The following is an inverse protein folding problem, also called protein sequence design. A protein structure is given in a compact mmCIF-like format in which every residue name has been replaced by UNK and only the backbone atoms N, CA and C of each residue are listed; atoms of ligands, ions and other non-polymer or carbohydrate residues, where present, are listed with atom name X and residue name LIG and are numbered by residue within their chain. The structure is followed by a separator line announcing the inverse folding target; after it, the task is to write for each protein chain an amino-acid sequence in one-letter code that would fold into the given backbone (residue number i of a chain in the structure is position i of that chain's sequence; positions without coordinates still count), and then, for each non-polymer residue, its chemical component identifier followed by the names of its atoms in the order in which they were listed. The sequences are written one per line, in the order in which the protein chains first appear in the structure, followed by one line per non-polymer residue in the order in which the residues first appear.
data_IF_911155337018
#
_entry.id   IF_911155337018
#
_cell.length_a   1.000
_cell.length_b   1.000
_cell.length_c   1.000
_cell.angle_alpha   90.00
_cell.angle_beta   90.00
_cell.angle_gamma   90.00
#
_symmetry.space_group_name_H-M   'P 1'
#
loop_
_entity.id
_entity.type
_entity.pdbx_description
1 polymer ?
#
# COMPACT_ATOMS: atom_id res chain seq x y z
N UNK A 1 5.16 -55.17 -15.55
CA UNK A 1 4.05 -54.30 -14.67
C UNK A 1 5.01 -53.52 -13.33
N UNK A 2 4.63 -52.29 -13.64
CA UNK A 2 4.46 -51.30 -13.88
C UNK A 2 5.25 -50.10 -14.21
N UNK A 3 5.80 -49.36 -15.08
CA UNK A 3 6.60 -48.22 -14.61
C UNK A 3 5.86 -46.61 -14.39
N UNK A 4 6.77 -46.58 -12.95
CA UNK A 4 6.33 -44.98 -12.24
C UNK A 4 6.16 -44.13 -13.74
N UNK A 5 5.33 -43.51 -14.18
CA UNK A 5 5.63 -41.89 -15.26
C UNK A 5 5.89 -41.12 -14.03
N UNK A 6 6.75 -40.36 -14.26
CA UNK A 6 6.79 -39.40 -13.22
C UNK A 6 6.50 -38.26 -14.49
N UNK A 7 5.04 -37.62 -13.67
CA UNK A 7 4.23 -36.16 -14.18
C UNK A 7 4.81 -35.34 -13.64
N UNK A 8 5.74 -34.92 -14.51
CA UNK A 8 6.28 -33.35 -14.44
C UNK A 8 5.28 -32.42 -14.42
N UNK A 9 4.95 -31.74 -13.59
CA UNK A 9 3.75 -30.59 -13.53
C UNK A 9 4.48 -29.40 -14.12
N UNK A 10 4.03 -29.07 -15.19
CA UNK A 10 4.68 -27.92 -15.72
C UNK A 10 3.92 -26.73 -15.17
N UNK A 11 4.25 -26.25 -14.39
CA UNK A 11 3.27 -25.45 -13.70
C UNK A 11 2.88 -24.26 -14.99
N UNK A 12 1.58 -23.65 -15.56
CA UNK A 12 0.91 -22.91 -16.20
C UNK A 12 1.61 -21.84 -16.24
N UNK A 13 2.44 -21.31 -17.40
CA UNK A 13 2.62 -20.02 -17.94
C UNK A 13 1.53 -19.25 -18.49
N UNK A 14 1.82 -17.71 -18.28
CA UNK A 14 0.72 -16.61 -18.60
C UNK A 14 0.77 -16.67 -19.77
N UNK A 15 -0.31 -16.69 -20.09
CA UNK A 15 -0.55 -16.77 -22.12
C UNK A 15 -0.86 -14.88 -22.01
N UNK A 16 0.69 -14.58 -23.20
CA UNK A 16 0.54 -13.06 -23.31
C UNK A 16 -0.30 -13.00 -24.05
N UNK A 17 -1.44 -12.07 -23.98
CA UNK A 17 -2.14 -11.56 -24.73
C UNK A 17 -1.90 -10.42 -25.80
N UNK A 18 -2.23 -10.39 -26.80
CA UNK A 18 -0.99 -9.41 -27.51
C UNK A 18 -1.44 -8.28 -27.93
N UNK A 19 -2.39 -7.65 -27.50
CA UNK A 19 -2.73 -6.48 -27.23
C UNK A 19 -2.98 -5.91 -25.76
N UNK A 20 -2.15 -5.17 -25.29
CA UNK A 20 -2.08 -4.73 -23.51
C UNK A 20 -3.49 -3.77 -23.32
N UNK A 21 -4.10 -3.36 -23.93
CA UNK A 21 -5.13 -2.46 -23.75
C UNK A 21 -6.68 -3.37 -23.15
N UNK A 22 -6.39 -4.43 -23.67
CA UNK A 22 -8.26 -5.79 -23.27
C UNK A 22 -7.75 -6.45 -22.52
N UNK A 23 -6.51 -6.10 -21.56
CA UNK A 23 -5.71 -7.47 -20.48
C UNK A 23 -6.60 -6.94 -19.07
N UNK A 24 -7.74 -7.69 -19.05
CA UNK A 24 -8.34 -7.85 -17.38
C UNK A 24 -7.35 -7.17 -16.42
N UNK A 25 -7.73 -6.01 -15.36
CA UNK A 25 -7.45 -5.29 -14.30
C UNK A 25 -8.17 -5.67 -13.24
N UNK A 26 -7.51 -5.68 -11.99
CA UNK A 26 -8.51 -5.74 -10.84
C UNK A 26 -8.90 -4.24 -10.63
N UNK A 27 -10.21 -4.02 -10.17
CA UNK A 27 -10.71 -2.70 -9.61
C UNK A 27 -11.08 -2.73 -7.74
N UNK A 28 -10.53 -2.29 -7.12
CA UNK A 28 -11.23 -1.57 -5.96
C UNK A 28 -11.88 -0.27 -5.37
N UNK A 29 -13.29 -0.29 -5.03
CA UNK A 29 -14.07 1.00 -5.06
C UNK A 29 -12.84 1.71 -3.87
N UNK A 30 -11.70 1.55 -2.72
CA UNK A 30 -11.56 2.15 -2.18
C UNK A 30 -9.91 1.19 -1.91
N UNK A 31 -8.47 1.37 -1.20
CA UNK A 31 -7.65 1.04 -0.98
C UNK A 31 -7.50 -0.38 0.03
N UNK A 32 -8.85 -0.57 0.40
CA UNK A 32 -8.68 -1.56 1.70
C UNK A 32 -10.00 -2.68 1.08
N UNK A 33 -11.25 -1.94 0.58
CA UNK A 33 -12.28 -3.04 0.09
C UNK A 33 -11.86 -4.14 -0.75
N UNK A 34 -12.20 -5.69 -0.64
CA UNK A 34 -12.02 -6.37 -1.47
C UNK A 34 -12.38 -6.30 -3.27
N UNK A 35 -11.46 -7.37 -3.89
CA UNK A 35 -12.04 -6.62 -5.30
C UNK A 35 -13.08 -6.81 -5.95
N UNK A 36 -14.12 -6.12 -6.44
CA UNK A 36 -15.10 -5.83 -6.21
C UNK A 36 -15.68 -5.76 -8.48
N UNK A 37 -14.71 -5.60 -8.81
CA UNK A 37 -15.08 -6.06 -10.29
C UNK A 37 -13.90 -6.34 -11.22
N UNK A 38 -13.71 -6.73 -12.53
CA UNK A 38 -13.20 -7.04 -13.45
C UNK A 38 -13.36 -5.63 -14.39
N UNK A 39 -12.51 -5.63 -14.92
CA UNK A 39 -12.83 -4.11 -16.28
C UNK A 39 -10.72 -4.14 -17.22
N UNK A 40 -10.86 -3.54 -18.38
CA UNK A 40 -9.69 -3.94 -19.12
C UNK A 40 -8.80 -2.78 -18.84
N UNK A 41 -7.52 -3.00 -19.63
CA UNK A 41 -7.16 -1.47 -19.27
C UNK A 41 -7.26 -0.37 -19.68
N UNK A 42 -8.30 -0.78 -21.17
CA UNK A 42 -8.84 0.71 -22.29
C UNK A 42 -9.51 1.51 -20.76
N UNK A 43 -10.95 0.62 -20.54
CA UNK A 43 -11.78 1.21 -19.73
C UNK A 43 -11.28 1.53 -18.47
N UNK A 44 -9.98 1.29 -18.06
CA UNK A 44 -9.77 2.25 -17.07
C UNK A 44 -9.21 3.90 -17.49
N UNK A 45 -8.33 3.95 -18.60
CA UNK A 45 -7.69 5.08 -19.22
C UNK A 45 -8.99 5.69 -19.86
N UNK A 46 -9.80 4.99 -20.34
CA UNK A 46 -11.08 5.63 -20.51
C UNK A 46 -11.79 6.43 -19.36
N UNK A 47 -12.13 6.03 -18.11
CA UNK A 47 -12.60 6.34 -17.00
C UNK A 47 -11.78 7.34 -16.37
N UNK A 48 -10.22 7.63 -16.16
CA UNK A 48 -9.43 8.55 -16.23
C UNK A 48 -9.58 9.76 -16.64
N UNK A 49 -9.58 9.74 -17.86
CA UNK A 49 -10.09 10.15 -19.25
C UNK A 49 -11.16 11.33 -19.44
N UNK A 50 -12.25 10.58 -19.32
CA UNK A 50 -13.52 11.14 -19.38
C UNK A 50 -13.86 11.75 -18.20
N UNK A 51 -13.13 11.56 -16.66
CA UNK A 51 -13.39 12.13 -15.50
C UNK A 51 -14.69 11.54 -14.77
N UNK A 52 -15.00 10.45 -14.73
CA UNK A 52 -15.51 9.41 -13.94
C UNK A 52 -15.48 9.92 -12.52
N UNK A 53 -14.37 10.22 -12.09
CA UNK A 53 -14.19 10.51 -10.68
C UNK A 53 -13.60 11.82 -10.40
N UNK A 54 -13.92 12.48 -11.21
CA UNK A 54 -13.60 14.17 -11.14
C UNK A 54 -13.48 14.84 -10.11
N UNK A 55 -15.26 14.91 -9.46
CA UNK A 55 -15.19 15.66 -8.27
C UNK A 55 -14.69 15.19 -7.43
N UNK A 56 -14.72 13.43 -7.27
CA UNK A 56 -13.96 13.16 -5.80
C UNK A 56 -11.85 13.40 -6.11
N UNK A 57 -11.99 13.68 -7.62
CA UNK A 57 -10.39 13.91 -7.89
C UNK A 57 -9.92 15.57 -7.64
N UNK A 58 -10.85 16.30 -7.82
CA UNK A 58 -10.99 17.85 -7.81
C UNK A 58 -10.77 18.39 -6.37
N UNK A 59 -11.95 17.57 -5.37
CA UNK A 59 -12.04 17.44 -3.64
C UNK A 59 -10.77 17.43 -3.45
N UNK A 60 -9.64 16.42 -3.74
CA UNK A 60 -8.65 16.15 -3.01
C UNK A 60 -7.15 17.10 -3.79
N UNK A 61 -7.44 17.61 -4.89
CA UNK A 61 -6.99 18.64 -5.75
C UNK A 61 -7.03 19.81 -5.24
N UNK A 62 -7.97 20.33 -4.10
CA UNK A 62 -8.51 21.38 -3.14
C UNK A 62 -7.94 21.25 -2.39
N UNK A 63 -7.41 19.96 -1.46
CA UNK A 63 -7.36 19.49 0.05
C UNK A 63 -5.35 19.66 -0.20
N UNK A 64 -4.80 19.30 -0.79
CA UNK A 64 -3.67 19.38 -1.10
C UNK A 64 -2.91 20.88 -1.44
N UNK A 65 -3.78 21.29 -2.29
CA UNK A 65 -3.66 23.29 -2.89
C UNK A 65 -3.17 23.95 -1.52
N UNK A 66 -4.09 23.74 -0.01
CA UNK A 66 -4.80 24.33 0.47
C UNK A 66 -3.46 24.02 1.80
N UNK A 67 -2.65 22.68 1.44
CA UNK A 67 -1.44 22.45 2.25
C UNK A 67 -1.27 21.74 3.43
N UNK A 68 -3.17 20.61 3.28
CA UNK A 68 -2.87 19.63 4.51
C UNK A 68 -2.94 18.40 3.44
N UNK A 69 -1.52 18.06 3.28
CA UNK A 69 -0.60 17.03 3.24
C UNK A 69 -1.73 15.57 4.09
N UNK A 70 -1.60 15.74 4.87
CA UNK A 70 -2.13 14.59 6.00
C UNK A 70 -3.73 14.08 5.53
N UNK A 71 -4.40 15.50 5.56
CA UNK A 71 -6.16 15.20 5.29
C UNK A 71 -6.01 14.71 3.41
N UNK A 72 -5.13 15.02 2.80
CA UNK A 72 -5.08 14.77 1.62
C UNK A 72 -4.73 13.67 1.18
N UNK A 73 -3.63 12.73 1.89
CA UNK A 73 -3.27 10.98 1.75
C UNK A 73 -4.68 10.27 2.82
N UNK A 74 -5.17 10.80 3.44
CA UNK A 74 -6.23 10.21 3.71
C UNK A 74 -7.13 9.97 2.72
N UNK A 75 -7.60 11.15 2.75
CA UNK A 75 -9.06 10.87 2.14
C UNK A 75 -8.21 10.10 0.09
N UNK A 76 -7.77 10.18 -0.36
CA UNK A 76 -6.91 9.94 -1.43
C UNK A 76 -7.29 8.05 -1.58
N UNK A 77 -7.17 7.71 -0.64
CA UNK A 77 -7.00 5.84 -0.13
C UNK A 77 -8.69 5.60 -0.40
N UNK A 78 -9.77 6.64 -0.16
CA UNK A 78 -11.34 6.50 -0.52
C UNK A 78 -11.56 6.27 -2.05
N UNK A 79 -10.23 7.18 -2.77
CA UNK A 79 -10.47 7.06 -4.04
C UNK A 79 -10.53 5.34 -4.94
N UNK A 80 -11.21 5.21 -6.09
CA UNK A 80 -11.06 3.70 -6.29
C UNK A 80 -9.88 3.77 -7.32
N UNK A 81 -9.37 2.37 -7.06
CA UNK A 81 -7.95 2.17 -7.74
C UNK A 81 -8.54 0.76 -8.53
N UNK A 82 -6.89 0.48 -9.19
CA UNK A 82 -6.99 -0.56 -10.19
C UNK A 82 -5.82 -0.97 -9.82
N UNK A 83 -4.85 -2.26 -10.17
CA UNK A 83 -3.91 -2.77 -10.29
C UNK A 83 -3.37 -3.15 -11.60
N UNK A 84 -2.16 -2.35 -12.30
CA UNK A 84 -2.28 -2.61 -14.40
C UNK A 84 -1.60 -3.71 -13.84
N UNK A 85 -0.57 -4.23 -13.07
CA UNK A 85 0.21 -5.02 -13.39
C UNK A 85 -0.29 -6.59 -13.09
N UNK A 86 -1.47 -6.84 -12.88
CA UNK A 86 -1.97 -8.15 -12.58
C UNK A 86 -3.72 -7.86 -12.30
N UNK A 87 -3.95 -9.04 -13.01
CA UNK A 87 -5.44 -9.51 -11.99
C UNK A 87 -5.26 -10.73 -11.53
N UNK A 88 -6.05 -10.83 -9.74
CA UNK A 88 -6.20 -11.67 -8.63
C UNK A 88 -7.50 -12.48 -8.58
N UNK A 89 -7.48 -13.17 -8.32
CA UNK A 89 -8.22 -14.41 -7.08
C UNK A 89 -9.21 -13.53 -6.17
N UNK A 90 -10.02 -13.07 -6.52
CA UNK A 90 -10.77 -12.32 -5.24
C UNK A 90 -10.58 -11.09 -3.98
N UNK A 91 -8.63 -11.89 -3.70
CA UNK A 91 -7.91 -11.19 -2.91
C UNK A 91 -6.61 -10.51 -3.83
N UNK A 92 -6.12 -9.02 -3.83
CA UNK A 92 -5.03 -8.29 -4.15
C UNK A 92 -4.00 -8.74 -3.27
N UNK A 93 -3.39 -10.00 -3.64
CA UNK A 93 -2.19 -10.77 -2.96
C UNK A 93 -1.28 -11.10 -4.34
N UNK A 94 0.02 -11.80 -3.87
CA UNK A 94 1.19 -11.98 -5.07
C UNK A 94 0.60 -13.18 -5.43
N UNK A 95 0.07 -14.28 -3.94
CA UNK A 95 0.31 -15.34 -3.86
C UNK A 95 -1.73 -15.81 -4.92
N UNK A 96 -2.13 -15.12 -5.04
CA UNK A 96 -3.57 -14.75 -5.89
C UNK A 96 -3.43 -14.39 -7.39
N UNK A 97 -2.33 -14.04 -7.80
CA UNK A 97 -2.55 -13.91 -9.13
C UNK A 97 -2.69 -14.79 -10.25
N UNK A 98 -4.09 -14.05 -10.53
CA UNK A 98 -5.03 -14.74 -11.49
C UNK A 98 -4.24 -14.58 -13.24
N UNK A 99 -3.65 -13.55 -13.49
CA UNK A 99 -3.40 -13.16 -14.56
C UNK A 99 -1.97 -11.75 -14.11
N UNK A 100 -1.07 -12.30 -14.96
CA UNK A 100 -0.09 -10.91 -15.15
C UNK A 100 -0.13 -10.26 -16.85
N UNK A 101 -0.04 -8.65 -16.68
CA UNK A 101 -0.34 -8.30 -17.30
C UNK A 101 0.94 -7.74 -18.14
N UNK A 102 2.00 -8.21 -17.47
CA UNK A 102 3.05 -7.70 -18.04
C UNK A 102 3.17 -6.14 -18.16
N UNK A 103 2.28 -5.50 -17.60
CA UNK A 103 2.19 -4.32 -17.32
C UNK A 103 3.31 -3.66 -16.44
N UNK A 104 3.86 -2.62 -16.34
CA UNK A 104 4.49 -1.59 -15.47
C UNK A 104 4.10 -0.11 -15.58
N UNK A 105 3.76 0.17 -14.23
CA UNK A 105 3.24 1.48 -13.50
C UNK A 105 4.35 2.68 -13.19
N UNK A 106 4.82 3.37 -14.20
CA UNK A 106 5.06 4.63 -13.91
C UNK A 106 4.37 5.66 -13.05
N UNK A 107 5.18 5.38 -11.54
CA UNK A 107 4.83 6.84 -10.66
C UNK A 107 6.03 7.60 -10.47
N UNK A 108 5.61 8.96 -11.43
CA UNK A 108 6.73 10.46 -11.44
C UNK A 108 6.17 11.09 -10.18
N UNK A 109 6.49 11.19 -8.99
CA UNK A 109 6.65 12.16 -7.83
C UNK A 109 7.58 12.65 -7.97
N UNK A 110 7.31 14.17 -6.76
CA UNK A 110 7.92 15.22 -6.46
C UNK A 110 8.89 15.89 -7.28
N UNK A 111 8.15 15.88 -8.63
CA UNK A 111 8.79 16.89 -9.40
C UNK A 111 8.98 18.53 -9.06
N UNK A 112 10.66 18.63 -9.75
CA UNK A 112 10.73 20.61 -8.92
C UNK A 112 9.56 21.13 -10.18
N UNK A 113 8.96 22.33 -9.07
CA UNK A 113 8.90 23.57 -9.83
C UNK A 113 8.86 23.52 -11.83
N UNK A 114 8.19 23.73 -12.49
CA UNK A 114 8.36 23.95 -13.87
C UNK A 114 8.91 22.78 -14.65
N UNK A 115 9.28 21.55 -13.85
CA UNK A 115 9.81 20.43 -14.61
C UNK A 115 8.53 19.74 -15.39
N UNK A 116 7.29 19.57 -15.01
CA UNK A 116 6.33 18.92 -15.81
C UNK A 116 6.13 18.75 -16.97
N UNK A 117 6.15 19.92 -17.48
CA UNK A 117 6.04 20.22 -19.09
C UNK A 117 7.52 19.34 -19.39
N UNK A 118 8.52 19.74 -19.19
CA UNK A 118 9.79 18.73 -19.56
C UNK A 118 9.78 17.24 -19.59
N UNK A 119 9.25 16.79 -18.45
CA UNK A 119 8.88 15.10 -18.20
C UNK A 119 7.56 14.94 -19.02
N UNK A 120 6.55 15.61 -19.29
CA UNK A 120 5.40 14.96 -20.62
C UNK A 120 5.82 15.20 -21.70
N UNK A 121 6.98 15.70 -21.90
CA UNK A 121 7.64 15.84 -23.38
C UNK A 121 8.87 14.93 -23.71
N UNK A 122 9.35 14.50 -22.46
CA UNK A 122 10.15 13.12 -22.18
C UNK A 122 9.41 11.78 -22.44
N UNK A 123 8.23 11.72 -22.03
CA UNK A 123 7.34 10.44 -22.07
C UNK A 123 6.41 10.52 -23.26
N UNK A 124 6.32 11.21 -24.16
CA UNK A 124 5.07 11.66 -25.08
C UNK A 124 6.64 11.29 -26.76
N UNK A 125 7.70 11.69 -26.45
CA UNK A 125 8.68 11.44 -27.21
C UNK A 125 9.22 9.97 -27.24
N UNK A 126 9.12 9.31 -25.54
CA UNK A 126 9.67 8.15 -25.24
C UNK A 126 8.91 6.93 -26.25
N UNK A 127 9.34 5.85 -26.88
CA UNK A 127 8.94 4.76 -27.59
C UNK A 127 8.11 3.64 -26.77
N UNK A 128 8.47 3.70 -25.71
CA UNK A 128 7.77 2.30 -24.98
C UNK A 128 7.04 2.62 -23.60
N UNK A 129 6.67 3.90 -23.76
CA UNK A 129 5.78 4.82 -22.98
C UNK A 129 4.30 5.13 -23.45
N UNK A 130 3.61 3.92 -23.40
CA UNK A 130 2.61 3.95 -24.59
C UNK A 130 1.18 4.71 -24.00
N UNK A 131 0.91 5.28 -22.65
CA UNK A 131 0.24 5.80 -21.97
C UNK A 131 0.86 6.47 -21.04
N UNK A 132 0.30 7.90 -20.56
CA UNK A 132 0.85 8.53 -19.08
C UNK A 132 -0.61 10.03 -18.74
N UNK A 133 -0.44 10.12 -17.34
CA UNK A 133 -1.58 11.02 -16.98
C UNK A 133 -1.28 11.61 -15.72
N UNK A 134 -1.77 12.96 -15.78
CA UNK A 134 -1.69 13.22 -14.49
C UNK A 134 -2.05 12.54 -12.83
N UNK A 135 -1.50 12.66 -12.18
CA UNK A 135 -1.78 11.95 -10.45
C UNK A 135 -2.46 12.28 -9.81
N UNK A 136 -3.51 12.01 -9.24
CA UNK A 136 -4.36 12.55 -8.44
C UNK A 136 -4.29 13.88 -7.83
N UNK A 137 -3.05 14.16 -7.44
CA UNK A 137 -3.00 15.72 -7.13
C UNK A 137 -2.66 16.91 -8.23
N UNK A 138 -2.18 15.97 -9.33
CA UNK A 138 -2.02 16.85 -10.53
C UNK A 138 -0.42 17.42 -9.98
N UNK A 139 0.50 16.57 -8.80
CA UNK A 139 1.82 17.28 -8.67
C UNK A 139 3.07 16.00 -8.92
N UNK A 140 2.37 15.17 -9.92
CA UNK A 140 2.95 13.97 -10.42
C UNK A 140 2.60 13.41 -11.36
N UNK A 141 3.16 12.70 -12.18
CA UNK A 141 3.14 12.15 -13.89
C UNK A 141 2.68 10.28 -13.42
N UNK A 142 1.61 9.65 -13.92
CA UNK A 142 1.56 8.22 -13.98
C UNK A 142 1.32 7.91 -15.69
N UNK A 143 2.41 6.72 -15.66
CA UNK A 143 2.14 5.77 -17.02
C UNK A 143 2.62 4.27 -16.62
N UNK A 144 2.20 4.07 -18.18
CA UNK A 144 2.46 2.65 -18.44
C UNK A 144 3.32 2.21 -19.58
N UNK A 145 3.66 1.31 -19.26
CA UNK A 145 4.72 0.74 -20.83
C UNK A 145 4.58 -1.04 -20.28
N UNK A 146 4.25 -1.34 -21.64
CA UNK A 146 3.89 -2.95 -21.52
C UNK A 146 5.38 -3.64 -22.11
N UNK A 147 6.09 -5.17 -21.30
CA UNK A 147 7.32 -5.29 -21.10
C UNK A 147 7.03 -7.17 -21.87
N UNK A 148 8.07 -7.18 -22.62
CA UNK A 148 8.71 -8.36 -23.13
C UNK A 148 9.41 -9.40 -22.56
N UNK A 149 9.49 -10.35 -22.36
CA UNK A 149 10.26 -11.21 -21.78
C UNK A 149 11.05 -11.96 -22.54
N UNK A 150 12.18 -12.14 -23.01
CA UNK A 150 12.78 -13.49 -23.52
C UNK A 150 12.86 -14.85 -23.22
N UNK A 151 11.79 -15.30 -22.32
CA UNK A 151 11.50 -16.26 -21.34
C UNK A 151 10.15 -16.48 -20.84
N UNK A 152 10.06 -17.72 -20.59
CA UNK A 152 8.30 -17.78 -20.04
C UNK A 152 8.69 -17.66 -18.28
N UNK A 153 7.40 -16.40 -18.53
CA UNK A 153 6.98 -15.70 -16.98
C UNK A 153 5.94 -16.99 -16.92
N UNK A 154 5.94 -16.98 -15.16
CA UNK A 154 4.73 -18.13 -14.38
C UNK A 154 4.73 -18.06 -13.25
N UNK A 155 4.17 -17.98 -12.40
CA UNK A 155 3.34 -18.56 -10.97
C UNK A 155 5.08 -17.91 -9.92
N UNK A 156 5.92 -18.78 -10.43
CA UNK A 156 7.37 -19.56 -9.92
C UNK A 156 8.47 -18.00 -9.86
N UNK A 157 8.37 -17.08 -10.71
CA UNK A 157 9.39 -16.23 -11.14
C UNK A 157 8.75 -14.56 -11.60
N UNK A 158 7.09 -14.42 -11.60
CA UNK A 158 6.93 -13.71 -12.01
C UNK A 158 6.96 -12.17 -11.02
N UNK A 159 7.46 -12.16 -10.06
CA UNK A 159 7.83 -11.30 -8.79
C UNK A 159 9.43 -10.93 -9.20
N UNK A 160 10.15 -12.11 -9.38
CA UNK A 160 11.52 -11.59 -9.70
C UNK A 160 11.52 -11.00 -11.10
N UNK A 161 11.18 -11.57 -12.21
CA UNK A 161 11.03 -10.60 -13.46
C UNK A 161 10.61 -9.43 -13.68
N UNK A 162 8.75 -9.43 -12.56
CA UNK A 162 8.68 -7.83 -12.53
C UNK A 162 9.32 -6.78 -11.99
N UNK A 163 10.31 -7.09 -11.26
CA UNK A 163 11.35 -6.25 -10.11
C UNK A 163 12.47 -6.15 -11.27
N UNK A 164 13.03 -7.19 -11.84
CA UNK A 164 13.98 -7.28 -12.97
C UNK A 164 13.60 -6.27 -14.04
N UNK A 165 12.75 -6.27 -14.28
CA UNK A 165 12.06 -5.64 -15.87
C UNK A 165 11.69 -3.99 -15.43
N UNK A 166 11.22 -3.76 -13.86
CA UNK A 166 11.06 -2.40 -13.52
C UNK A 166 11.85 -1.86 -13.14
N UNK A 167 13.67 -2.52 -12.50
CA UNK A 167 14.56 -2.09 -12.47
C UNK A 167 15.33 -1.40 -13.58
N UNK A 168 15.46 -2.32 -14.38
CA UNK A 168 15.83 -2.32 -15.93
C UNK A 168 15.07 -0.59 -16.43
N UNK A 169 13.78 -0.72 -16.18
CA UNK A 169 13.05 0.67 -17.02
C UNK A 169 13.28 1.41 -16.43
N UNK A 170 13.68 1.86 -15.05
CA UNK A 170 13.90 2.96 -13.71
C UNK A 170 15.56 3.08 -14.46
N UNK A 171 16.65 2.22 -14.86
CA UNK A 171 17.38 2.72 -15.47
C UNK A 171 17.69 3.52 -16.45
N UNK A 172 16.91 2.72 -17.42
CA UNK A 172 16.75 3.50 -19.18
C UNK A 172 16.38 4.91 -18.71
N UNK A 173 14.77 5.15 -18.11
CA UNK A 173 14.05 6.30 -17.94
C UNK A 173 15.30 7.50 -17.25
N UNK A 174 15.74 6.88 -16.21
CA UNK A 174 16.98 7.79 -15.32
C UNK A 174 18.23 8.36 -16.56
N UNK A 175 18.76 7.32 -17.49
CA UNK A 175 19.56 7.57 -18.31
C UNK A 175 19.18 8.38 -19.49
N UNK A 176 17.70 7.99 -19.58
CA UNK A 176 16.86 8.86 -20.95
C UNK A 176 16.81 10.39 -20.57
N UNK A 177 16.44 10.39 -19.82
CA UNK A 177 15.19 11.65 -19.34
C UNK A 177 15.83 12.12 -18.32
N UNK A 178 16.62 11.55 -17.44
CA UNK A 178 17.14 12.13 -16.12
C UNK A 178 15.67 12.21 -15.30
N UNK A 179 15.03 11.11 -14.92
CA UNK A 179 13.37 11.26 -14.37
C UNK A 179 13.74 9.96 -13.62
N UNK A 180 13.31 10.16 -12.41
CA UNK A 180 13.33 9.04 -11.36
C UNK A 180 11.78 8.48 -11.01
N UNK A 181 11.66 7.04 -11.26
CA UNK A 181 10.56 6.30 -10.69
C UNK A 181 10.77 6.24 -9.30
N UNK A 182 9.50 6.16 -8.83
CA UNK A 182 8.98 5.42 -7.40
C UNK A 182 9.37 3.91 -7.50
N UNK A 183 10.10 3.34 -6.10
CA UNK A 183 10.08 2.37 -6.80
C UNK A 183 9.32 1.12 -6.28
N UNK A 184 7.80 1.93 -6.01
CA UNK A 184 6.90 0.97 -5.67
C UNK A 184 6.27 0.29 -7.00
N UNK A 185 6.61 0.86 -8.41
CA UNK A 185 6.53 0.03 -9.51
C UNK A 185 6.71 -1.49 -9.82
N UNK A 186 7.88 -1.46 -8.65
CA UNK A 186 8.45 -2.90 -8.68
C UNK A 186 7.30 -3.97 -8.13
N UNK A 187 6.36 -3.78 -7.74
CA UNK A 187 5.75 -4.89 -6.83
C UNK A 187 4.29 -5.08 -8.00
N UNK A 188 4.02 -6.40 -8.52
CA UNK A 188 3.36 -7.14 -9.00
C UNK A 188 2.10 -6.44 -8.60
N UNK A 189 1.62 -6.04 -7.34
CA UNK A 189 0.61 -6.11 -6.82
C UNK A 189 0.28 -4.32 -6.24
N UNK A 190 1.00 -3.73 -7.25
CA UNK A 190 0.90 -1.96 -7.25
C UNK A 190 -0.12 -1.53 -7.47
N UNK A 191 -1.07 -1.09 -6.20
CA UNK A 191 -1.95 -0.13 -6.72
C UNK A 191 -2.41 1.24 -7.00
N UNK A 192 -2.72 1.22 -7.97
CA UNK A 192 -3.00 2.53 -8.94
C UNK A 192 -3.85 3.49 -8.80
N UNK A 193 -4.23 4.48 -7.73
CA UNK A 193 -5.92 4.98 -7.70
C UNK A 193 -5.51 6.39 -8.92
N UNK A 194 -7.22 5.46 -9.32
CA UNK A 194 -8.04 6.84 -10.53
C UNK A 194 -7.35 7.92 -10.65
N UNK A 195 -7.36 9.02 -11.56
CA UNK A 195 -7.29 10.38 -11.83
C UNK A 195 -8.62 10.71 -12.38
N UNK A 196 -7.95 12.41 -12.62
CA UNK A 196 -9.13 12.72 -13.69
C UNK A 196 -7.67 13.53 -14.65
N UNK A 197 -7.75 13.16 -15.71
CA UNK A 197 -6.89 13.83 -17.20
C UNK A 197 -7.82 13.97 -18.34
N UNK A 198 -8.46 15.14 -18.13
CA UNK A 198 -8.60 14.74 -20.16
C UNK A 198 -7.69 15.09 -21.00
N UNK A 199 -6.47 15.34 -20.44
CA UNK A 199 -5.37 15.22 -21.49
C UNK A 199 -4.40 14.09 -21.35
N UNK A 200 -5.12 13.07 -20.87
CA UNK A 200 -4.39 11.37 -20.88
C UNK A 200 -4.17 11.04 -22.73
N UNK A 201 -2.88 10.68 -22.18
CA UNK A 201 -2.50 10.67 -23.56
C UNK A 201 -1.73 9.03 -23.72
N UNK A 202 -2.44 8.82 -25.12
CA UNK A 202 -2.16 6.82 -25.12
C UNK A 202 -2.15 6.78 -26.89
N UNK A 203 -0.54 6.72 -26.80
CA UNK A 203 -0.07 5.89 -28.44
C UNK A 203 -0.97 5.14 -29.49
N UNK A 204 -1.46 5.19 -30.44
CA UNK A 204 -1.81 4.59 -31.77
C UNK A 204 -1.19 3.18 -31.57
N UNK A 205 0.58 3.33 -31.36
CA UNK A 205 0.86 2.26 -31.48
C UNK A 205 1.78 1.71 -30.36
N UNK A 206 1.99 0.88 -30.15
CA UNK A 206 2.53 0.30 -28.83
C UNK A 206 3.86 -0.55 -28.72
N UNK A 207 4.88 0.01 -28.36
CA UNK A 207 5.96 -0.85 -28.42
C UNK A 207 6.28 -1.52 -27.11
N UNK A 208 7.07 -2.71 -27.24
CA UNK A 208 7.29 -3.59 -25.96
C UNK A 208 8.36 -3.17 -25.59
N UNK A 209 8.78 -3.25 -24.12
CA UNK A 209 10.27 -2.87 -23.65
C UNK A 209 10.98 -4.87 -23.42
N UNK A 210 11.57 -4.60 -23.94
CA UNK A 210 12.31 -5.97 -24.17
C UNK A 210 13.18 -6.21 -22.49
N UNK A 211 12.75 -7.87 -21.91
CA UNK A 211 13.38 -7.99 -21.00
C UNK A 211 14.26 -9.39 -21.41
N UNK A 212 15.39 -9.70 -21.06
CA UNK A 212 16.19 -10.69 -21.60
C UNK A 212 16.61 -11.73 -20.53
N UNK A 213 17.15 -12.74 -20.15
CA UNK A 213 17.74 -13.28 -18.88
C UNK A 213 18.50 -12.79 -18.55
N UNK A 214 19.61 -11.86 -19.42
CA UNK A 214 20.71 -11.61 -18.64
C UNK A 214 20.38 -10.05 -17.61
N UNK A 215 18.94 -9.77 -17.73
CA UNK A 215 18.67 -8.55 -16.91
C UNK A 215 18.02 -8.78 -15.71
N UNK A 216 17.81 -10.31 -15.52
CA UNK A 216 17.52 -10.90 -14.14
C UNK A 216 18.30 -10.76 -13.53
N UNK A 217 17.85 -9.85 -12.11
CA UNK A 217 18.85 -9.63 -10.77
C UNK A 217 19.00 -11.29 -10.24
N UNK A 218 19.68 -11.81 -10.24
CA UNK A 218 20.56 -13.33 -10.01
C UNK A 218 20.42 -12.91 -8.35
N UNK A 219 19.54 -13.33 -8.06
CA UNK A 219 19.66 -13.55 -5.95
C UNK A 219 21.12 -14.17 -6.02
N UNK A 220 22.07 -13.14 -5.61
CA UNK A 220 23.37 -13.66 -4.71
C UNK A 220 22.88 -14.63 -3.60
N UNK A 221 23.28 -15.97 -3.67
CA UNK A 221 22.83 -16.85 -2.64
C UNK A 221 23.49 -16.11 -1.39
N UNK A 222 23.22 -15.50 -0.54
CA UNK A 222 23.15 -15.30 0.59
C UNK A 222 22.28 -16.23 1.31
N UNK A 223 21.52 -16.79 0.72
CA UNK A 223 20.61 -18.08 0.86
C UNK A 223 20.80 -19.00 1.39
N UNK A 224 22.17 -19.83 1.06
CA UNK A 224 22.73 -20.94 1.65
C UNK A 224 22.41 -21.51 3.09
N UNK A 225 22.70 -20.44 4.25
CA UNK A 225 21.94 -20.24 5.67
C UNK A 225 20.56 -20.31 5.64
N UNK A 226 19.67 -20.13 4.23
CA UNK A 226 18.11 -20.12 4.70
C UNK A 226 17.43 -21.07 3.94
N UNK A 227 17.94 -21.94 2.85
CA UNK A 227 17.66 -22.91 1.73
C UNK A 227 17.25 -24.65 2.86
N UNK A 228 17.87 -24.82 4.22
CA UNK A 228 17.24 -25.86 5.00
C UNK A 228 16.60 -25.97 6.30
N UNK A 229 15.73 -24.07 6.34
CA UNK A 229 14.93 -23.91 6.95
C UNK A 229 12.99 -24.44 5.98
N UNK A 230 13.51 -24.56 4.84
CA UNK A 230 12.59 -24.28 4.24
C UNK A 230 11.40 -25.76 4.00
N UNK A 231 12.10 -26.72 4.01
CA UNK A 231 11.75 -28.40 3.64
C UNK A 231 10.80 -28.28 5.35
N UNK A 232 10.48 -28.30 6.80
CA UNK A 232 10.28 -28.19 7.87
C UNK A 232 8.79 -26.89 8.08
N UNK A 233 8.73 -26.20 6.76
CA UNK A 233 7.69 -25.09 6.96
C UNK A 233 6.36 -25.64 6.75
N UNK A 234 5.83 -27.03 8.04
CA UNK A 234 4.53 -26.56 8.51
C UNK A 234 4.36 -26.51 9.55
N UNK A 235 3.29 -25.10 9.17
CA UNK A 235 2.50 -25.05 10.63
C UNK A 235 3.26 -24.06 11.68
N UNK A 236 4.46 -23.18 11.43
CA UNK A 236 4.90 -22.31 12.14
C UNK A 236 4.86 -20.72 11.86
N UNK A 237 4.72 -20.56 10.07
CA UNK A 237 4.98 -18.84 9.96
C UNK A 237 4.68 -18.30 10.10
N UNK A 238 3.21 -18.17 9.83
CA UNK A 238 2.14 -16.75 10.18
C UNK A 238 2.13 -16.62 11.62
N UNK A 239 2.43 -17.54 12.41
CA UNK A 239 2.57 -17.00 14.21
C UNK A 239 3.72 -16.13 14.32
N UNK A 240 5.05 -16.56 13.96
CA UNK A 240 5.84 -15.59 13.58
C UNK A 240 6.02 -14.62 13.08
N UNK A 241 5.26 -14.27 12.03
CA UNK A 241 4.42 -12.89 11.61
C UNK A 241 3.70 -12.17 12.52
N UNK A 242 2.61 -12.24 12.53
CA UNK A 242 1.76 -12.24 13.34
C UNK A 242 1.71 -11.80 14.98
N UNK A 243 2.67 -12.50 15.74
CA UNK A 243 2.78 -12.76 16.52
C UNK A 243 4.58 -12.78 17.39
N UNK A 244 5.42 -11.74 17.12
CA UNK A 244 6.77 -12.16 17.16
C UNK A 244 6.99 -11.97 18.91
N UNK A 245 8.05 -12.21 18.87
CA UNK A 245 8.34 -12.70 20.63
C UNK A 245 8.78 -11.54 21.64
N UNK A 246 8.78 -10.40 21.25
CA UNK A 246 8.95 -8.87 21.23
C UNK A 246 7.96 -7.88 21.53
N UNK A 247 6.56 -8.44 22.03
CA UNK A 247 4.97 -8.00 21.63
C UNK A 247 4.28 -8.26 23.46
N UNK A 248 3.37 -7.37 23.04
CA UNK A 248 2.87 -7.48 24.21
C UNK A 248 3.20 -7.11 25.99
N UNK A 249 3.69 -5.95 25.83
CA UNK A 249 4.47 -5.21 26.92
C UNK A 249 2.77 -5.19 28.17
N UNK A 250 3.63 -5.70 29.46
CA UNK A 250 2.20 -5.76 30.16
C UNK A 250 1.89 -3.94 30.57
N UNK A 251 2.86 -3.07 30.67
CA UNK A 251 2.36 -1.55 30.77
C UNK A 251 1.72 -1.49 29.54
N UNK A 252 1.80 -1.55 28.03
CA UNK A 252 1.24 -1.11 27.42
C UNK A 252 -0.29 -1.83 26.98
N UNK A 253 -0.55 -2.68 27.33
CA UNK A 253 -1.60 -3.73 27.64
C UNK A 253 -2.06 -3.09 28.47
N UNK A 254 -1.75 -2.79 30.10
CA UNK A 254 -2.67 -2.14 30.94
C UNK A 254 -3.14 -0.47 30.58
N UNK A 255 -2.65 0.09 29.81
CA UNK A 255 -2.41 1.55 29.44
C UNK A 255 -3.61 1.43 28.40
N UNK A 256 -3.80 0.46 27.10
CA UNK A 256 -4.89 0.75 26.55
C UNK A 256 -6.11 0.46 26.71
N UNK A 257 -6.03 -0.86 27.79
CA UNK A 257 -7.14 -1.22 28.73
C UNK A 257 -7.90 0.19 29.22
N UNK A 258 -6.55 0.66 29.67
CA UNK A 258 -7.14 2.00 30.95
C UNK A 258 -8.02 3.18 29.69
N UNK A 259 -6.98 3.24 28.76
CA UNK A 259 -7.72 4.10 27.55
C UNK A 259 -8.92 3.88 26.94
N UNK A 260 -9.26 2.49 26.27
CA UNK A 260 -10.52 1.73 26.51
C UNK A 260 -11.48 2.60 27.24
N UNK A 261 -11.53 1.68 27.91
CA UNK A 261 -12.36 2.42 29.66
C UNK A 261 -12.70 3.90 29.71
N UNK A 262 -11.50 4.57 29.49
CA UNK A 262 -12.12 5.80 29.01
C UNK A 262 -12.88 6.45 28.47
N UNK A 263 -12.34 5.87 27.04
CA UNK A 263 -13.14 6.43 26.13
C UNK A 263 -14.66 6.20 26.12
N UNK A 264 -14.98 4.89 26.10
CA UNK A 264 -15.93 4.31 26.23
C UNK A 264 -16.96 4.60 27.59
N UNK A 265 -16.29 5.30 28.24
CA UNK A 265 -17.64 5.62 29.36
C UNK A 265 -17.70 7.19 29.21
N UNK A 266 -17.09 7.84 27.95
CA UNK A 266 -17.27 9.07 27.93
C UNK A 266 -17.73 9.33 26.32
N UNK A 267 -18.04 7.95 25.49
CA UNK A 267 -18.39 8.51 24.34
C UNK A 267 -17.76 9.07 23.24
N UNK A 268 -16.26 8.36 23.90
CA UNK A 268 -14.99 9.21 22.92
C UNK A 268 -14.57 8.39 21.74
N UNK A 269 -14.15 8.56 20.52
CA UNK A 269 -13.18 8.03 20.12
C UNK A 269 -11.83 8.57 19.51
N UNK A 270 -11.02 7.74 19.11
CA UNK A 270 -9.55 8.08 18.40
C UNK A 270 -9.46 7.35 17.21
N UNK A 271 -10.38 6.21 16.64
CA UNK A 271 -10.64 5.90 15.13
C UNK A 271 -11.69 7.04 14.62
N UNK A 272 -12.52 7.67 14.66
CA UNK A 272 -12.74 8.54 13.38
C UNK A 272 -13.21 8.96 12.32
N UNK A 273 -11.35 9.53 11.94
CA UNK A 273 -11.25 10.01 11.34
C UNK A 273 -10.48 8.78 10.64
N UNK A 274 -10.50 8.45 8.95
CA UNK A 274 -9.49 7.39 8.71
C UNK A 274 -7.80 7.82 8.97
N UNK A 275 -7.24 8.52 9.35
CA UNK A 275 -6.30 9.28 9.18
C UNK A 275 -5.48 8.23 10.68
N UNK A 276 -6.86 8.83 11.99
CA UNK A 276 -6.62 8.26 13.28
C UNK A 276 -6.50 7.30 13.49
N UNK A 277 -7.94 5.93 12.58
CA UNK A 277 -7.79 4.87 12.34
C UNK A 277 -6.71 4.38 12.04
N UNK A 278 -6.00 4.58 10.70
CA UNK A 278 -4.63 4.01 10.30
C UNK A 278 -3.53 3.80 11.56
N UNK A 279 -3.33 5.20 11.67
CA UNK A 279 -2.24 5.33 12.77
C UNK A 279 -2.52 4.36 14.25
N UNK A 280 -3.72 4.05 14.51
CA UNK A 280 -4.07 3.53 15.70
C UNK A 280 -3.74 2.25 15.14
N UNK A 281 -4.20 1.36 14.12
CA UNK A 281 -3.99 0.46 13.86
C UNK A 281 -2.73 0.09 13.53
N UNK A 282 -1.40 1.00 13.19
CA UNK A 282 -0.01 0.49 12.60
C UNK A 282 -0.16 0.67 14.22
N UNK A 283 0.20 1.24 15.01
CA UNK A 283 0.48 1.59 16.16
C UNK A 283 0.02 0.05 17.01
N UNK A 284 -0.77 -0.40 16.98
CA UNK A 284 -1.50 -1.67 17.39
C UNK A 284 -0.68 -2.82 16.53
N UNK A 285 -0.60 -2.91 15.50
CA UNK A 285 0.56 -3.80 14.55
C UNK A 285 1.80 -3.66 15.62
N UNK A 286 2.41 -2.57 15.36
CA UNK A 286 3.63 -2.38 15.93
C UNK A 286 3.96 -2.61 17.97
N UNK A 287 2.65 -2.96 18.43
CA UNK A 287 3.25 -3.00 19.91
C UNK A 287 2.68 -4.66 20.29
N UNK A 288 1.37 -5.29 19.52
CA UNK A 288 0.77 -6.19 20.45
C UNK A 288 0.55 -7.62 19.04
N UNK A 289 0.40 -8.87 19.68
CA UNK A 289 0.51 -9.66 18.81
C UNK A 289 -0.80 -9.54 17.95
N UNK A 290 -0.91 -10.50 17.01
CA UNK A 290 -2.90 -10.35 16.16
C UNK A 290 -3.44 -10.76 16.69
N UNK A 291 -3.89 -11.34 18.01
CA UNK A 291 -4.76 -12.14 18.69
C UNK A 291 -5.23 -10.58 19.98
N UNK A 292 -4.19 -10.40 19.85
CA UNK A 292 -4.56 -9.43 21.46
C UNK A 292 -4.68 -8.06 20.26
N UNK A 293 -4.33 -7.58 19.69
CA UNK A 293 -4.40 -6.23 18.82
C UNK A 293 -5.49 -6.40 18.02
N UNK A 294 -6.22 -7.41 17.29
CA UNK A 294 -7.06 -7.64 16.75
C UNK A 294 -8.53 -7.17 17.76
N UNK A 295 -8.42 -7.91 18.62
CA UNK A 295 -9.31 -7.02 20.24
C UNK A 295 -9.54 -5.79 20.78
N UNK A 296 -8.31 -5.09 20.59
CA UNK A 296 -8.04 -4.12 20.86
C UNK A 296 -8.55 -2.72 20.09
N UNK A 297 -8.27 -3.49 18.44
CA UNK A 297 -8.35 -2.55 17.31
C UNK A 297 -10.10 -2.46 16.83
N UNK A 298 -10.35 -3.68 17.34
CA UNK A 298 -12.65 -3.96 16.94
C UNK A 298 -12.88 -3.26 17.91
N UNK A 299 -12.41 -3.20 19.42
CA UNK A 299 -13.44 -2.18 20.20
C UNK A 299 -13.10 -1.09 20.49
N UNK A 300 -12.15 -0.56 20.09
CA UNK A 300 -11.41 0.91 19.55
C UNK A 300 -12.50 1.19 18.19
N UNK A 301 -12.57 0.60 17.25
CA UNK A 301 -13.56 0.80 16.51
C UNK A 301 -14.62 1.17 16.52
N UNK A 302 -15.26 0.64 17.32
CA UNK A 302 -16.37 -0.20 17.43
C UNK A 302 -17.31 1.57 18.04
N UNK A 303 -16.51 1.95 18.61
CA UNK A 303 -17.00 3.48 19.46
C UNK A 303 -17.56 3.97 17.97
N UNK A 304 -17.37 4.16 16.51
CA UNK A 304 -18.33 4.44 15.61
C UNK A 304 -19.02 4.00 15.15
N UNK A 305 -19.97 3.73 16.01
CA UNK A 305 -20.99 2.93 14.93
C UNK A 305 -21.67 3.13 14.12
N UNK A 306 -21.45 4.30 13.54
CA UNK A 306 -22.16 4.60 11.86
C UNK A 306 -21.29 3.97 10.92
N UNK A 307 -19.91 3.48 11.29
CA UNK A 307 -18.85 3.69 10.56
C UNK A 307 -17.99 2.07 10.87
N UNK A 308 -18.67 1.46 11.99
CA UNK A 308 -17.96 0.24 12.13
C UNK A 308 -18.35 -1.27 11.50
N UNK A 309 -16.91 -1.42 10.87
CA UNK A 309 -17.02 -2.45 9.78
C UNK A 309 -15.93 -3.70 10.68
N UNK A 310 -16.67 -4.69 10.90
CA UNK A 310 -16.05 -5.79 11.88
C UNK A 310 -15.01 -6.23 10.69
N UNK A 311 -15.39 -6.77 9.54
CA UNK A 311 -14.43 -7.41 8.76
C UNK A 311 -13.30 -6.46 8.12
N UNK A 312 -13.58 -5.49 7.39
CA UNK A 312 -13.19 -4.57 7.07
C UNK A 312 -11.89 -3.98 8.45
N UNK A 313 -12.26 -4.12 9.66
CA UNK A 313 -11.22 -3.85 10.40
C UNK A 313 -10.52 -4.80 10.84
N UNK A 314 -10.82 -5.82 10.35
CA UNK A 314 -9.81 -7.28 10.71
C UNK A 314 -8.95 -7.32 9.87
N UNK A 315 -9.61 -7.06 8.34
CA UNK A 315 -8.66 -6.97 7.15
C UNK A 315 -7.69 -6.19 7.17
N UNK A 316 -8.11 -4.79 7.42
CA UNK A 316 -7.17 -3.94 7.40
C UNK A 316 -5.79 -3.89 8.62
N UNK A 317 -6.37 -4.63 9.60
CA UNK A 317 -5.27 -4.49 10.92
C UNK A 317 -4.87 -5.71 10.23
N UNK A 318 -4.97 -6.49 9.71
CA UNK A 318 -3.78 -7.86 9.05
C UNK A 318 -2.88 -7.27 8.02
N UNK A 319 -3.59 -6.02 7.20
CA UNK A 319 -2.70 -5.70 6.36
C UNK A 319 -1.48 -4.51 6.66
N UNK A 320 -1.89 -3.98 7.87
CA UNK A 320 -0.47 -3.18 8.55
C UNK A 320 0.34 -4.01 9.54
N UNK A 321 -0.26 -5.58 9.97
CA UNK A 321 0.77 -6.39 10.31
C UNK A 321 1.71 -7.09 9.51
N UNK A 322 1.34 -6.81 7.69
CA UNK A 322 2.01 -7.14 7.00
C UNK A 322 3.09 -5.88 6.21
N UNK A 323 2.24 -4.76 6.39
CA UNK A 323 3.28 -3.68 5.91
C UNK A 323 4.24 -2.72 6.23
N UNK A 324 5.05 -3.58 7.79
CA UNK A 324 5.88 -2.95 9.01
C UNK A 324 6.29 -2.02 8.44
N UNK A 325 5.90 -0.32 8.57
CA UNK A 325 6.46 0.27 8.40
C UNK A 325 7.61 0.58 10.04
N UNK A 326 7.72 0.20 11.06
CA UNK A 326 7.54 0.25 11.71
C UNK A 326 8.19 1.88 12.23
N UNK A 327 7.61 2.59 12.13
CA UNK A 327 8.15 4.42 12.18
C UNK A 327 6.48 4.73 13.26
N UNK A 328 5.16 4.30 13.63
CA UNK A 328 4.42 4.23 14.50
C UNK A 328 4.32 3.08 15.40
N UNK A 329 4.61 3.61 16.81
CA UNK A 329 4.17 3.55 17.65
C UNK A 329 3.28 3.38 18.68
N UNK A 330 3.02 2.38 19.92
CA UNK A 330 2.29 2.98 20.88
C UNK A 330 2.11 4.16 20.96
N UNK A 331 2.96 5.04 21.42
CA UNK A 331 2.92 6.33 22.10
C UNK A 331 2.11 7.25 21.15
N UNK A 332 1.25 6.50 19.82
CA UNK A 332 0.43 7.54 18.86
C UNK A 332 -1.05 6.96 19.66
N UNK A 333 -1.38 6.07 20.44
CA UNK A 333 -2.73 5.71 20.84
C UNK A 333 -2.83 6.31 21.99
N UNK A 334 -1.81 7.04 23.13
CA UNK A 334 -1.61 7.81 24.23
C UNK A 334 -1.61 9.33 23.75
N UNK A 335 -1.19 9.40 22.48
CA UNK A 335 -1.44 11.12 22.23
C UNK A 335 -2.69 10.98 21.90
N UNK A 336 -3.34 10.38 21.00
CA UNK A 336 -4.85 10.33 20.67
C UNK A 336 -5.72 10.29 21.75
N UNK A 337 -5.53 9.65 22.92
CA UNK A 337 -6.21 9.45 24.25
C UNK A 337 -5.83 10.84 24.87
N UNK A 338 -4.88 11.68 24.65
CA UNK A 338 -4.43 12.97 25.60
C UNK A 338 -5.30 13.87 24.29
N UNK A 339 -5.19 13.85 23.38
CA UNK A 339 -5.96 14.90 22.86
C UNK A 339 -7.89 14.68 23.43
N UNK A 340 -8.09 13.76 23.68
CA UNK A 340 -9.54 13.21 24.02
C UNK A 340 -9.12 13.67 25.54
N UNK A 341 -8.47 13.96 26.73
CA UNK A 341 -8.02 14.61 27.78
C UNK A 341 -8.11 13.49 29.15
N UNK A 342 -7.71 11.43 28.31
CA UNK A 342 -6.86 11.28 29.27
C UNK A 342 -5.54 11.31 29.67
N UNK A 343 -5.09 11.00 30.93
CA UNK A 343 -4.31 11.35 31.60
C UNK A 343 -3.48 9.66 31.96
N UNK A 344 -2.02 9.32 31.70
CA UNK A 344 -1.34 8.34 31.90
C UNK A 344 -1.26 8.46 33.50
N UNK A 345 -0.63 7.61 34.09
CA UNK A 345 -0.57 7.75 35.56
C UNK A 345 0.68 8.07 36.13
N UNK A 346 1.77 7.98 35.47
CA UNK A 346 2.76 9.13 35.18
C UNK A 346 2.80 10.66 34.69
N UNK A 347 1.99 10.57 34.04
CA UNK A 347 1.44 12.15 33.66
C UNK A 347 0.16 13.12 34.90
N UNK A 348 -0.24 12.42 35.37
CA UNK A 348 -1.09 12.42 37.08
C UNK A 348 -0.30 13.00 38.32
N UNK A 349 0.81 12.05 38.14
CA UNK A 349 1.87 12.00 38.96
C UNK A 349 2.57 12.92 38.74
N UNK A 350 3.33 13.30 37.56
CA UNK A 350 4.04 14.77 37.48
C UNK A 350 3.10 16.05 37.35
N UNK A 351 1.98 16.00 36.82
CA UNK A 351 0.86 16.93 37.46
C UNK A 351 0.63 17.38 38.84
N UNK A 352 0.59 16.83 39.41
CA UNK A 352 0.26 16.74 41.19
C UNK A 352 1.63 17.46 41.90
N UNK A 353 2.83 16.73 41.33
CA UNK A 353 4.36 17.14 42.32
C UNK A 353 4.01 18.91 41.52
N UNK A 354 4.15 19.02 40.46
CA UNK A 354 3.98 20.18 39.75
C UNK A 354 3.49 21.42 40.15
N UNK A 355 1.76 20.65 40.69
CA UNK A 355 1.03 21.59 41.99
C UNK A 355 1.07 22.05 43.50
N UNK A 356 1.96 20.54 43.90
CA UNK A 356 2.75 20.40 45.20
C UNK A 356 3.58 21.56 45.35
N UNK A 357 5.23 21.79 44.58
CA UNK A 357 5.88 22.95 44.35
C UNK A 357 5.20 24.05 44.18
N UNK A 358 4.03 24.54 43.14
CA UNK A 358 3.27 25.81 43.17
C UNK A 358 2.76 26.22 44.57
N UNK A 359 2.66 25.20 45.07
CA UNK A 359 1.50 25.43 46.61
C UNK A 359 2.30 25.64 47.91
N UNK A 360 3.45 24.83 47.67
CA UNK A 360 4.48 25.31 48.65
C UNK A 360 5.24 26.47 48.69
N UNK A 361 5.51 27.21 46.97
CA UNK A 361 6.54 28.39 46.82
C UNK A 361 5.41 29.26 47.28
N UNK A 362 4.03 29.16 46.97
CA UNK A 362 2.89 30.52 47.77
C UNK A 362 2.72 30.25 49.69
N UNK A 363 2.89 29.67 49.97
CA UNK A 363 3.09 28.82 51.43
C UNK A 363 4.12 30.16 52.03
N UNK A 364 4.96 30.24 51.04
CA UNK A 364 6.61 30.60 51.82
C UNK A 364 7.03 32.01 51.32
N UNK A 365 5.38 32.76 50.85
CA UNK A 365 5.81 34.07 50.51
C UNK A 365 4.84 35.34 51.34
#
# INVERSE_FOLDING_TARGET
MKGSENKNLVSPSFSIQDDPLNQVVSFQSNAWTSLSKEMTVVEALNDIKSGKYRDQVLRLRSIIRAGDKENYNSHKKNLPAITFCAAFNGIRRKDQIKSYNYLIVLDIDKLQDGETERVKNCLLNDSYIFSFWDSPSQEGIKGLVFVKYSFIVNEQNVDVAHRSAFNKLASYIKEAHNVHLDSSGSDTTRLCFFSFDPSLYLKSEIKEFSVNESDIIRQSNSNEKRTNLVKQISISDRDTLYNPKDRNDSKDRSTIQSIIKYLEKRKLSITYSYNQWYKVAMAISSTFTYDIGEKYFLKLSSFDKEKFDRENCSSFLMNCYESRSGTINFSTIVYYANEKGYLTKKQRERGSEVADENLSQVSSS
#
